data_IF_941349311377
#
_entry.id   IF_941349311377
#
_cell.length_a   1.000
_cell.length_b   1.000
_cell.length_c   1.000
_cell.angle_alpha   90.00
_cell.angle_beta   90.00
_cell.angle_gamma   90.00
#
_symmetry.space_group_name_H-M   'P 1'
#
loop_
_entity.id
_entity.type
_entity.pdbx_description
1 polymer ?
#
# COMPACT_ATOMS: atom_id res chain seq x y z
N UNK A 1 -40.63 -1.56 16.31
CA UNK A 1 -42.38 -1.79 15.10
C UNK A 1 -41.01 -1.85 13.69
N UNK A 2 -41.20 -1.72 12.73
CA UNK A 2 -40.32 -2.83 11.33
C UNK A 2 -40.26 -1.75 10.09
N UNK A 3 -39.01 -1.73 10.01
CA UNK A 3 -38.17 -1.44 8.41
C UNK A 3 -37.36 -1.51 8.85
N UNK A 4 -36.42 -2.87 8.11
CA UNK A 4 -36.14 -3.47 6.95
C UNK A 4 -35.40 -3.33 6.12
N UNK A 5 -34.50 -3.81 5.88
CA UNK A 5 -32.84 -3.73 5.24
C UNK A 5 -33.31 -4.07 3.36
N UNK A 6 -32.84 -3.15 2.72
CA UNK A 6 -32.46 -2.97 0.43
C UNK A 6 -31.48 -4.09 0.69
N UNK A 7 -30.38 -5.33 0.94
CA UNK A 7 -30.13 -5.91 -0.28
C UNK A 7 -30.31 -5.86 -1.83
N UNK A 8 -29.70 -5.45 -2.43
CA UNK A 8 -29.46 -5.26 -4.18
C UNK A 8 -28.80 -6.76 -4.76
N UNK A 9 -28.87 -7.52 -4.86
CA UNK A 9 -28.07 -8.65 -5.25
C UNK A 9 -28.39 -8.36 -7.18
N UNK A 10 -27.32 -7.93 -7.54
CA UNK A 10 -26.91 -8.09 -9.28
C UNK A 10 -26.74 -9.62 -10.03
N UNK A 11 -27.60 -10.57 -9.94
CA UNK A 11 -27.24 -11.63 -10.82
C UNK A 11 -27.53 -11.12 -12.42
N UNK A 12 -26.45 -11.61 -12.95
CA UNK A 12 -26.05 -11.57 -14.20
C UNK A 12 -26.51 -12.97 -14.78
N UNK A 13 -28.04 -12.66 -15.79
CA UNK A 13 -28.17 -13.91 -16.46
C UNK A 13 -27.69 -13.84 -18.11
N UNK A 14 -27.04 -15.09 -18.27
CA UNK A 14 -26.59 -14.97 -20.13
C UNK A 14 -27.58 -14.88 -21.13
N UNK A 15 -27.60 -14.26 -22.23
CA UNK A 15 -28.30 -14.02 -23.18
C UNK A 15 -27.55 -14.99 -24.66
N UNK A 16 -27.90 -15.66 -24.99
CA UNK A 16 -27.74 -16.53 -26.08
C UNK A 16 -26.56 -16.64 -27.17
N UNK A 17 -26.61 -17.75 -27.76
CA UNK A 17 -25.64 -18.17 -28.73
C UNK A 17 -26.64 -17.45 -30.48
N UNK A 18 -25.95 -17.17 -31.36
CA UNK A 18 -26.20 -17.41 -32.67
C UNK A 18 -25.21 -17.68 -33.81
N UNK A 19 -25.71 -18.65 -34.13
CA UNK A 19 -24.32 -19.73 -35.22
C UNK A 19 -24.69 -18.79 -37.12
N UNK A 20 -23.99 -18.67 -37.22
CA UNK A 20 -23.61 -18.98 -39.10
C UNK A 20 -22.25 -19.81 -39.66
N UNK A 21 -22.37 -20.85 -39.99
CA UNK A 21 -20.95 -21.68 -40.74
C UNK A 21 -20.66 -20.93 -42.14
N UNK A 22 -19.38 -21.21 -42.38
CA UNK A 22 -18.80 -19.91 -43.69
C UNK A 22 -17.70 -20.96 -44.45
N UNK A 23 -17.53 -21.87 -44.04
CA UNK A 23 -16.97 -23.24 -45.42
C UNK A 23 -15.05 -23.29 -45.07
N UNK A 24 -14.74 -24.20 -45.97
CA UNK A 24 -13.25 -24.63 -45.44
C UNK A 24 -12.26 -24.43 -46.33
N UNK A 25 -10.95 -24.42 -46.09
CA UNK A 25 -9.80 -23.99 -46.87
C UNK A 25 -9.49 -24.79 -47.41
N UNK A 26 -8.96 -24.34 -49.43
CA UNK A 26 -8.18 -24.76 -50.25
C UNK A 26 -6.77 -24.97 -50.16
N UNK A 27 -6.26 -26.25 -50.59
CA UNK A 27 -4.62 -26.15 -50.57
C UNK A 27 -4.19 -26.35 -51.78
N UNK A 28 -3.45 -25.06 -52.53
CA UNK A 28 -2.20 -25.56 -53.48
C UNK A 28 -0.75 -24.81 -53.18
N UNK A 29 0.24 -25.51 -53.97
CA UNK A 29 1.46 -24.85 -53.88
C UNK A 29 2.13 -24.13 -54.32
N UNK A 30 3.41 -23.86 -53.86
CA UNK A 30 3.98 -22.53 -54.29
C UNK A 30 5.62 -22.49 -54.13
N UNK A 31 6.65 -22.55 -54.45
CA UNK A 31 7.65 -22.88 -54.06
C UNK A 31 8.95 -22.15 -54.20
N UNK A 32 10.26 -22.39 -53.45
CA UNK A 32 11.77 -21.82 -53.46
C UNK A 32 11.86 -20.11 -53.14
N UNK A 33 13.31 -20.22 -52.82
CA UNK A 33 13.57 -18.50 -52.54
C UNK A 33 14.95 -18.02 -52.87
N UNK A 34 15.14 -17.01 -52.19
CA UNK A 34 16.38 -16.02 -52.21
C UNK A 34 16.26 -15.18 -51.31
N UNK A 35 17.32 -15.49 -50.10
CA UNK A 35 18.76 -15.34 -50.06
C UNK A 35 19.32 -13.92 -50.38
N UNK A 36 20.05 -13.17 -49.10
CA UNK A 36 21.42 -12.74 -49.11
C UNK A 36 21.32 -11.68 -47.90
N UNK A 37 22.56 -12.01 -47.37
CA UNK A 37 23.13 -11.21 -46.49
C UNK A 37 23.58 -9.78 -46.52
N UNK A 38 23.96 -8.80 -45.59
CA UNK A 38 24.83 -7.48 -45.91
C UNK A 38 25.12 -6.61 -44.20
N UNK A 39 26.14 -7.13 -43.54
CA UNK A 39 26.83 -5.88 -42.40
C UNK A 39 27.72 -5.01 -43.13
N UNK A 40 27.17 -3.71 -43.19
CA UNK A 40 27.90 -2.73 -43.58
C UNK A 40 27.87 -1.64 -42.76
N UNK A 41 28.92 -0.56 -42.56
CA UNK A 41 28.97 0.46 -41.51
C UNK A 41 29.36 1.77 -42.31
N UNK A 42 29.48 2.37 -41.56
CA UNK A 42 29.89 3.98 -41.79
C UNK A 42 29.52 5.17 -42.45
N UNK A 43 29.10 6.24 -42.66
CA UNK A 43 29.68 7.82 -42.53
C UNK A 43 28.67 8.71 -42.10
N UNK A 44 29.40 10.07 -42.28
CA UNK A 44 29.10 11.47 -41.68
C UNK A 44 28.74 11.89 -42.58
N UNK A 45 27.39 13.08 -42.19
CA UNK A 45 27.42 14.43 -43.19
C UNK A 45 26.56 15.42 -42.68
N UNK A 46 26.68 16.35 -42.93
CA UNK A 46 26.52 17.67 -41.92
C UNK A 46 25.37 18.26 -43.02
N UNK A 47 23.92 18.67 -42.25
CA UNK A 47 22.95 19.85 -42.87
C UNK A 47 22.96 20.60 -42.29
N UNK A 48 22.78 22.20 -42.05
CA UNK A 48 22.44 23.29 -40.89
C UNK A 48 21.21 23.79 -41.89
N UNK A 49 19.80 23.64 -40.83
CA UNK A 49 18.73 24.12 -40.92
C UNK A 49 18.30 24.77 -40.00
N UNK A 50 17.92 26.05 -39.57
CA UNK A 50 17.31 26.72 -38.77
C UNK A 50 16.24 26.91 -38.42
N UNK A 51 15.32 26.49 -37.14
CA UNK A 51 14.08 27.03 -36.78
C UNK A 51 13.81 27.41 -35.09
N UNK A 52 13.29 28.62 -35.17
CA UNK A 52 13.65 28.80 -33.79
C UNK A 52 12.11 29.46 -33.75
N UNK A 53 11.04 28.94 -32.84
CA UNK A 53 9.72 29.14 -32.59
C UNK A 53 9.56 29.30 -31.43
N UNK A 54 9.15 30.78 -31.03
CA UNK A 54 8.57 30.68 -29.47
C UNK A 54 7.34 30.86 -29.36
N UNK A 55 7.08 29.84 -28.15
CA UNK A 55 5.19 30.18 -27.97
C UNK A 55 4.89 31.75 -27.21
N UNK A 56 4.01 32.15 -27.49
CA UNK A 56 3.92 33.62 -26.95
C UNK A 56 2.33 33.69 -26.90
N UNK A 57 2.19 33.57 -25.43
CA UNK A 57 0.85 34.10 -24.40
C UNK A 57 -0.33 34.92 -25.33
N UNK A 58 -1.45 35.08 -25.34
CA UNK A 58 -2.38 36.38 -26.21
C UNK A 58 -3.86 35.96 -24.95
N UNK A 59 -3.97 37.42 -24.73
CA UNK A 59 -5.14 37.46 -23.75
C UNK A 59 -6.17 38.77 -23.79
N UNK A 60 -6.54 39.07 -24.37
CA UNK A 60 -7.46 40.24 -24.46
C UNK A 60 -8.50 40.32 -24.05
N UNK A 61 -9.40 41.39 -23.41
CA UNK A 61 -10.59 41.67 -22.69
C UNK A 61 -11.60 42.56 -23.32
N UNK A 62 -12.93 42.25 -23.67
CA UNK A 62 -13.91 43.05 -24.35
C UNK A 62 -14.48 44.62 -23.95
N UNK A 63 -14.16 45.51 -24.68
CA UNK A 63 -14.40 46.91 -24.12
C UNK A 63 -15.89 47.72 -24.31
N UNK A 64 -15.80 48.62 -23.59
CA UNK A 64 -17.03 49.56 -22.98
C UNK A 64 -17.32 50.51 -24.48
N UNK A 65 -18.66 50.96 -24.27
CA UNK A 65 -18.80 51.88 -25.30
C UNK A 65 -20.25 52.45 -24.09
N UNK A 66 -19.90 53.87 -24.59
CA UNK A 66 -20.88 54.74 -23.94
C UNK A 66 -21.88 55.47 -24.59
N UNK A 67 -22.99 55.91 -24.39
CA UNK A 67 -24.35 56.32 -25.71
C UNK A 67 -24.83 57.73 -25.73
N UNK A 68 -25.60 58.24 -26.26
CA UNK A 68 -25.89 59.52 -26.55
C UNK A 68 -26.91 59.57 -27.99
N UNK A 69 -28.16 60.10 -28.14
CA UNK A 69 -29.20 61.03 -27.31
C UNK A 69 -30.18 61.33 -28.11
N UNK A 70 -31.13 61.75 -27.86
CA UNK A 70 -32.38 62.49 -28.14
C UNK A 70 -33.35 61.67 -29.05
N UNK A 71 -34.34 61.69 -29.00
CA UNK A 71 -35.50 62.42 -27.93
C UNK A 71 -37.10 62.69 -28.56
N UNK A 72 -38.17 62.23 -27.67
CA UNK A 72 -39.57 63.03 -28.55
C UNK A 72 -40.09 62.11 -29.45
N UNK A 73 -41.71 62.08 -30.05
CA UNK A 73 -42.95 61.92 -29.27
C UNK A 73 -43.93 61.52 -30.55
N UNK A 74 -45.07 60.99 -30.08
CA UNK A 74 -45.96 61.45 -28.95
C UNK A 74 -47.13 60.12 -29.14
N UNK A 75 -48.49 60.53 -28.53
CA UNK A 75 -49.77 60.44 -28.74
C UNK A 75 -50.23 58.28 -29.09
N UNK A 76 -50.89 58.55 -28.09
CA UNK A 76 -52.26 57.92 -27.61
C UNK A 76 -52.27 57.04 -28.47
N UNK A 77 -52.74 55.85 -27.59
CA UNK A 77 -54.07 54.83 -27.82
C UNK A 77 -54.22 53.71 -26.11
N UNK A 78 -55.38 54.05 -26.04
CA UNK A 78 -55.39 52.67 -24.81
C UNK A 78 -55.55 51.30 -24.90
N UNK A 79 -56.15 50.24 -24.61
CA UNK A 79 -56.55 49.49 -24.40
C UNK A 79 -55.38 47.86 -23.43
N UNK A 80 -56.22 46.83 -23.44
CA UNK A 80 -56.01 46.24 -21.83
C UNK A 80 -54.33 45.62 -22.20
N UNK A 81 -53.80 45.54 -21.09
CA UNK A 81 -52.75 44.73 -20.63
C UNK A 81 -52.62 43.96 -19.59
N UNK A 82 -52.87 42.87 -19.79
CA UNK A 82 -52.93 41.40 -18.91
C UNK A 82 -51.57 41.20 -18.33
N UNK A 83 -51.06 41.43 -17.33
CA UNK A 83 -49.42 40.71 -17.02
C UNK A 83 -49.13 39.44 -17.55
N UNK A 84 -48.15 39.41 -18.09
CA UNK A 84 -47.86 37.84 -18.23
C UNK A 84 -47.29 36.76 -17.27
N UNK A 85 -47.17 35.52 -17.66
CA UNK A 85 -47.19 34.84 -16.49
C UNK A 85 -45.61 34.58 -15.66
N UNK A 86 -45.88 34.48 -14.34
CA UNK A 86 -44.52 34.57 -13.53
C UNK A 86 -43.81 33.15 -13.65
N UNK A 87 -42.79 33.16 -14.17
CA UNK A 87 -41.57 32.61 -14.18
C UNK A 87 -40.78 31.55 -12.53
N UNK A 88 -40.73 30.40 -12.61
CA UNK A 88 -40.30 29.66 -11.42
C UNK A 88 -39.32 30.76 -10.51
N UNK A 89 -38.82 31.09 -11.37
CA UNK A 89 -37.17 31.40 -10.67
C UNK A 89 -37.57 32.60 -9.66
N UNK A 90 -38.89 33.47 -9.79
CA UNK A 90 -38.91 34.11 -9.01
C UNK A 90 -39.65 33.87 -7.29
N UNK A 91 -39.62 32.60 -6.82
CA UNK A 91 -40.24 32.29 -5.74
C UNK A 91 -39.15 31.33 -5.10
N UNK A 92 -37.57 31.55 -5.17
CA UNK A 92 -36.63 30.72 -4.26
C UNK A 92 -36.28 31.96 -3.29
N UNK A 93 -36.37 31.46 -1.72
CA UNK A 93 -36.06 31.89 -0.73
C UNK A 93 -34.94 32.48 -0.87
N UNK A 94 -34.69 34.01 -0.30
CA UNK A 94 -33.66 34.52 0.07
C UNK A 94 -32.53 33.91 0.91
N UNK A 95 -31.64 33.44 0.20
CA UNK A 95 -30.46 32.10 0.95
C UNK A 95 -29.53 32.86 1.39
N UNK A 96 -29.32 34.35 1.27
CA UNK A 96 -28.47 35.07 1.59
C UNK A 96 -27.74 34.78 3.40
N UNK A 97 -28.84 35.37 4.03
CA UNK A 97 -29.49 34.74 5.09
C UNK A 97 -28.54 33.84 6.01
N UNK A 98 -28.99 33.01 5.40
CA UNK A 98 -27.73 31.10 5.67
C UNK A 98 -26.34 31.25 5.04
N UNK A 99 -26.37 31.80 3.92
CA UNK A 99 -24.78 31.93 3.91
C UNK A 99 -24.00 33.08 4.80
N UNK A 100 -25.10 34.33 4.71
CA UNK A 100 -24.35 34.96 6.07
C UNK A 100 -24.30 34.22 7.42
N UNK A 101 -24.89 33.58 7.70
CA UNK A 101 -24.50 32.97 9.02
C UNK A 101 -23.51 31.85 9.30
N UNK A 102 -24.04 30.99 8.39
CA UNK A 102 -22.38 29.94 7.94
C UNK A 102 -21.11 30.90 7.95
N UNK A 103 -21.24 31.62 7.45
CA UNK A 103 -19.81 32.59 7.00
C UNK A 103 -19.40 33.01 8.58
N UNK A 104 -20.51 33.48 9.14
CA UNK A 104 -20.29 34.20 10.58
C UNK A 104 -20.01 32.91 11.60
N UNK A 105 -20.44 31.67 11.70
CA UNK A 105 -20.07 30.49 12.17
C UNK A 105 -18.64 30.09 11.74
N UNK A 106 -18.26 30.05 11.07
CA UNK A 106 -16.66 30.02 10.50
C UNK A 106 -15.50 30.99 11.04
N UNK A 107 -16.15 32.20 10.47
CA UNK A 107 -15.49 33.15 11.51
C UNK A 107 -15.08 33.23 13.34
N UNK A 108 -16.09 32.74 13.53
CA UNK A 108 -16.51 32.33 15.18
C UNK A 108 -15.11 31.79 15.71
N UNK A 109 -15.36 30.80 14.46
CA UNK A 109 -14.86 29.22 14.88
C UNK A 109 -13.22 29.55 14.40
N UNK A 110 -12.64 30.18 13.60
CA UNK A 110 -11.47 30.47 12.99
C UNK A 110 -10.95 31.43 14.16
N UNK A 111 -12.03 32.56 14.52
CA UNK A 111 -11.17 33.44 16.14
C UNK A 111 -11.04 32.66 17.46
N UNK A 112 -11.81 31.99 17.42
CA UNK A 112 -11.78 31.14 18.67
C UNK A 112 -10.51 30.14 18.77
N UNK A 113 -10.38 29.63 17.37
CA UNK A 113 -8.88 28.75 17.55
C UNK A 113 -7.75 29.28 17.90
N UNK A 114 -7.75 30.80 17.16
CA UNK A 114 -6.57 31.63 17.39
C UNK A 114 -6.67 32.23 18.63
N UNK A 115 -7.44 32.28 19.46
CA UNK A 115 -7.44 32.67 20.87
C UNK A 115 -7.47 31.27 22.02
N UNK A 116 -6.90 30.15 21.42
CA UNK A 116 -6.35 29.00 22.14
C UNK A 116 -5.28 29.40 22.56
N UNK A 117 -4.60 29.58 23.65
CA UNK A 117 -3.37 29.89 24.11
C UNK A 117 -2.91 28.80 24.27
N UNK A 118 -2.23 27.60 23.56
CA UNK A 118 -1.58 26.41 23.71
C UNK A 118 -0.18 26.32 24.43
N UNK A 119 -0.41 26.39 25.60
CA UNK A 119 1.10 26.50 26.41
C UNK A 119 1.29 25.24 26.91
N UNK A 120 2.30 24.50 26.16
CA UNK A 120 2.68 22.85 26.62
C UNK A 120 2.20 22.59 28.17
N UNK A 121 1.54 21.88 28.23
CA UNK A 121 1.72 20.59 29.66
C UNK A 121 3.04 20.43 29.55
N UNK A 122 2.94 19.56 30.54
CA UNK A 122 4.60 18.88 30.57
C UNK A 122 4.52 17.55 29.41
N UNK A 123 5.73 17.32 28.95
CA UNK A 123 6.03 16.25 27.90
C UNK A 123 5.55 14.46 28.30
N UNK A 124 5.56 14.21 29.38
CA UNK A 124 5.50 13.21 29.65
C UNK A 124 4.34 11.89 29.58
N UNK A 125 3.03 13.09 29.68
CA UNK A 125 1.74 12.48 29.35
C UNK A 125 1.09 13.25 28.12
N UNK A 126 1.37 13.35 27.63
CA UNK A 126 0.15 13.34 26.02
C UNK A 126 0.82 12.17 25.51
N UNK A 127 -0.32 10.85 25.80
CA UNK A 127 -0.91 9.84 24.82
C UNK A 127 -1.55 11.20 23.41
N UNK A 128 -0.89 10.57 22.33
CA UNK A 128 -0.92 11.00 20.74
C UNK A 128 -3.14 10.77 20.90
N UNK A 129 -3.61 11.77 20.61
CA UNK A 129 -5.03 11.56 20.91
C UNK A 129 -5.90 11.44 19.72
N UNK A 130 -4.83 11.06 18.82
CA UNK A 130 -5.53 11.56 16.74
C UNK A 130 -4.48 9.85 16.63
N UNK A 131 -4.02 9.43 16.90
CA UNK A 131 -2.97 8.41 16.28
C UNK A 131 -2.31 8.70 15.09
N UNK A 132 -1.05 10.32 15.50
CA UNK A 132 -0.75 10.63 14.10
C UNK A 132 0.87 9.82 14.71
N UNK A 133 0.99 9.55 15.59
CA UNK A 133 2.18 9.07 16.10
C UNK A 133 3.31 10.74 16.99
N UNK A 134 4.47 9.80 17.32
CA UNK A 134 5.55 10.62 17.83
C UNK A 134 6.63 10.17 17.88
N UNK A 135 8.04 11.60 17.54
CA UNK A 135 9.25 10.96 17.94
C UNK A 135 9.75 10.69 19.23
N UNK A 136 10.41 9.83 19.75
CA UNK A 136 10.86 9.36 21.19
C UNK A 136 12.18 9.23 21.35
N UNK A 137 12.48 8.76 22.63
CA UNK A 137 13.91 8.59 22.91
C UNK A 137 14.90 9.22 22.04
N UNK A 138 14.95 10.58 22.67
CA UNK A 138 16.15 11.91 21.87
C UNK A 138 16.12 12.30 20.58
N UNK A 139 14.75 11.46 19.62
CA UNK A 139 15.14 11.92 18.11
C UNK A 139 15.08 10.74 17.47
N UNK A 140 15.60 9.58 17.74
CA UNK A 140 15.89 8.19 17.13
C UNK A 140 14.63 7.18 16.78
N UNK A 141 13.45 6.89 18.06
CA UNK A 141 12.69 6.15 17.98
C UNK A 141 11.33 6.49 17.00
N UNK A 142 10.34 6.45 16.40
CA UNK A 142 9.40 6.62 16.16
C UNK A 142 7.93 6.07 16.63
N UNK A 143 7.10 6.72 17.57
CA UNK A 143 5.49 5.75 17.92
C UNK A 143 4.96 6.20 17.39
N UNK A 144 3.85 4.95 17.71
CA UNK A 144 2.59 5.18 16.85
C UNK A 144 1.69 3.93 17.14
N UNK A 145 0.34 4.50 17.58
CA UNK A 145 -0.30 3.66 18.03
C UNK A 145 -1.69 3.05 16.91
N UNK A 146 -2.01 1.73 17.33
CA UNK A 146 -3.02 1.55 15.73
C UNK A 146 -4.37 0.78 17.01
N UNK A 147 -5.83 0.63 16.47
CA UNK A 147 -6.76 0.34 17.31
C UNK A 147 -7.05 -1.18 16.14
N UNK A 148 -7.04 -1.91 16.30
CA UNK A 148 -7.01 -3.09 15.27
C UNK A 148 -8.67 -3.25 14.49
N UNK A 149 -9.02 -3.01 13.81
CA UNK A 149 -10.41 -2.91 12.97
C UNK A 149 -10.97 -3.90 12.44
N UNK A 150 -12.28 -3.73 12.50
CA UNK A 150 -13.23 -5.20 11.75
C UNK A 150 -12.77 -5.92 10.91
N UNK A 151 -12.33 -5.33 9.64
CA UNK A 151 -11.90 -6.01 8.51
C UNK A 151 -10.19 -6.60 8.45
N UNK A 152 -9.36 -6.60 9.65
CA UNK A 152 -7.85 -6.49 9.43
C UNK A 152 -7.21 -7.86 10.42
N UNK A 153 -9.12 -8.55 10.71
CA UNK A 153 -8.88 -10.27 11.52
C UNK A 153 -9.11 -10.96 10.39
N UNK A 154 -8.57 -11.80 11.12
CA UNK A 154 -9.54 -13.13 10.25
C UNK A 154 -10.11 -13.93 10.77
N UNK A 155 -10.54 -14.86 9.95
CA UNK A 155 -11.73 -15.96 10.54
C UNK A 155 -12.04 -16.42 12.32
N UNK A 156 -10.33 -16.79 12.92
CA UNK A 156 -10.14 -16.58 14.20
C UNK A 156 -9.94 -15.71 14.91
N UNK A 157 -10.72 -14.50 14.37
CA UNK A 157 -10.30 -12.92 15.05
C UNK A 157 -9.00 -12.22 15.83
N UNK A 158 -8.43 -12.89 15.55
CA UNK A 158 -7.12 -12.95 15.61
C UNK A 158 -6.36 -11.56 14.38
N UNK A 159 -5.05 -10.53 14.34
CA UNK A 159 -5.47 -9.89 13.38
C UNK A 159 -4.04 -10.78 12.40
N UNK A 160 -4.51 -9.89 10.77
CA UNK A 160 -3.79 -11.24 9.82
C UNK A 160 -2.63 -10.53 10.07
N UNK A 161 -0.94 -11.57 9.67
CA UNK A 161 0.12 -10.99 9.14
C UNK A 161 -0.10 -9.96 7.96
N UNK A 162 -0.82 -9.89 7.64
CA UNK A 162 -0.83 -8.61 6.37
C UNK A 162 -1.01 -7.46 7.42
N UNK A 163 -2.02 -7.32 7.99
CA UNK A 163 -2.22 -6.29 8.80
C UNK A 163 -1.24 -5.98 9.71
N UNK A 164 -0.83 -6.76 10.68
CA UNK A 164 0.59 -6.10 11.14
C UNK A 164 2.06 -5.71 10.51
N UNK A 165 2.32 -6.24 9.27
CA UNK A 165 2.94 -5.87 8.29
C UNK A 165 2.73 -4.74 7.48
N UNK A 166 1.29 -3.76 7.22
CA UNK A 166 0.73 -2.66 7.23
C UNK A 166 1.17 -1.58 7.84
N UNK A 167 0.99 -1.96 9.51
CA UNK A 167 1.43 -0.89 10.50
C UNK A 167 3.32 -0.70 10.50
N UNK A 168 3.64 -1.92 10.01
CA UNK A 168 5.09 -2.07 10.35
C UNK A 168 5.62 -0.72 9.05
N UNK A 169 4.88 -1.18 7.99
CA UNK A 169 5.20 -0.28 7.03
C UNK A 169 4.89 1.24 6.70
N UNK A 170 3.85 1.78 7.59
CA UNK A 170 3.06 2.92 7.56
C UNK A 170 3.83 3.89 8.70
N UNK A 171 4.23 3.23 9.70
CA UNK A 171 5.10 3.65 10.62
C UNK A 171 6.63 3.86 10.35
N UNK A 172 6.94 2.90 9.32
CA UNK A 172 8.56 2.97 8.87
C UNK A 172 8.10 4.87 7.70
N UNK A 173 6.99 4.54 7.17
CA UNK A 173 6.52 5.86 6.17
C UNK A 173 6.53 7.41 7.38
N UNK A 174 5.75 7.16 8.19
CA UNK A 174 5.47 8.50 9.29
C UNK A 174 7.14 8.22 9.96
N UNK A 175 7.56 7.73 10.36
CA UNK A 175 9.20 7.98 10.75
C UNK A 175 9.45 9.01 10.01
N UNK A 176 10.07 8.51 8.82
CA UNK A 176 10.84 9.80 7.72
C UNK A 176 9.85 10.92 7.28
N UNK A 177 8.65 10.67 7.20
CA UNK A 177 7.81 12.26 7.37
C UNK A 177 8.09 12.56 8.51
N UNK A 178 7.99 12.53 9.48
CA UNK A 178 8.59 13.29 10.90
C UNK A 178 9.39 13.23 11.49
N UNK A 179 10.72 12.71 10.56
CA UNK A 179 11.76 13.38 10.62
C UNK A 179 12.84 14.45 9.90
N UNK A 180 11.66 14.63 8.61
CA UNK A 180 12.22 15.62 7.71
C UNK A 180 12.88 15.11 6.32
N UNK A 181 12.65 14.12 6.34
CA UNK A 181 13.84 13.13 5.88
C UNK A 181 12.87 13.13 4.60
N UNK A 182 11.67 12.80 4.64
CA UNK A 182 10.73 13.23 3.75
C UNK A 182 10.85 14.04 2.31
N UNK A 183 11.00 13.99 0.79
CA UNK A 183 11.19 15.22 -0.39
C UNK A 183 10.19 14.34 -1.43
N UNK A 184 10.17 13.77 -2.34
CA UNK A 184 9.36 13.37 -3.54
C UNK A 184 8.78 12.22 -3.07
N UNK A 185 7.54 11.38 -2.54
CA UNK A 185 6.83 10.46 -3.05
C UNK A 185 7.38 9.09 -1.38
N UNK A 186 7.93 7.83 -1.60
CA UNK A 186 7.64 7.17 -0.50
C UNK A 186 9.52 6.47 0.29
N UNK A 187 9.70 7.55 1.03
CA UNK A 187 10.55 7.24 1.80
C UNK A 187 11.94 7.78 1.49
N UNK A 188 12.01 8.34 0.31
CA UNK A 188 12.92 8.64 -0.39
C UNK A 188 13.87 10.35 0.10
N UNK A 189 14.91 10.32 0.28
CA UNK A 189 15.58 11.68 1.22
C UNK A 189 15.85 12.69 -0.55
N UNK A 190 16.35 14.07 0.07
CA UNK A 190 16.72 15.37 -0.77
C UNK A 190 18.24 14.66 -1.80
N UNK A 191 18.83 13.80 -1.15
CA UNK A 191 19.69 13.82 -1.66
C UNK A 191 19.71 12.51 -2.42
N UNK A 192 18.71 11.10 -2.06
CA UNK A 192 18.45 10.32 -3.15
C UNK A 192 18.03 10.46 -3.98
N UNK A 193 16.73 11.63 -3.98
CA UNK A 193 16.01 11.98 -4.98
C UNK A 193 16.75 12.84 -6.15
N UNK A 194 18.17 13.97 -5.96
CA UNK A 194 18.75 14.24 -6.61
C UNK A 194 19.70 12.93 -7.25
N UNK A 195 19.67 11.91 -7.03
CA UNK A 195 20.85 10.75 -7.98
C UNK A 195 19.77 9.63 -8.45
N UNK A 196 18.40 9.66 -8.36
CA UNK A 196 17.94 8.60 -8.99
C UNK A 196 17.68 7.51 -8.37
N UNK A 197 17.95 7.53 -6.90
CA UNK A 197 17.91 6.45 -5.78
C UNK A 197 16.52 6.19 -5.42
N UNK A 198 16.78 4.79 -4.95
CA UNK A 198 15.33 4.43 -3.45
C UNK A 198 15.68 3.83 -3.03
N UNK A 199 15.46 3.43 -1.97
CA UNK A 199 15.09 2.07 -0.97
C UNK A 199 14.78 1.34 -1.39
N UNK A 200 14.90 -0.22 -1.37
CA UNK A 200 14.38 -1.33 -1.64
C UNK A 200 14.48 -2.21 -0.35
N UNK A 201 13.64 -2.83 0.07
CA UNK A 201 14.13 -4.09 0.88
C UNK A 201 14.56 -5.40 0.60
N UNK A 202 15.50 -5.63 0.77
CA UNK A 202 16.32 -7.27 0.55
C UNK A 202 15.78 -8.53 1.14
N UNK A 203 15.65 -7.96 2.48
CA UNK A 203 15.41 -9.03 3.90
C UNK A 203 14.34 -8.73 4.50
N UNK A 204 13.47 -9.19 5.16
CA UNK A 204 12.55 -9.04 5.95
C UNK A 204 12.38 -10.30 6.79
N UNK A 205 12.40 -10.07 8.42
CA UNK A 205 12.55 -10.69 9.45
C UNK A 205 11.65 -10.54 10.43
N UNK A 206 10.38 -11.02 10.82
CA UNK A 206 9.34 -11.47 11.84
C UNK A 206 9.12 -12.70 12.61
N UNK A 207 9.35 -12.11 14.14
CA UNK A 207 8.70 -12.93 15.16
C UNK A 207 7.47 -12.28 15.62
N UNK A 208 6.62 -13.62 15.66
CA UNK A 208 5.14 -13.24 16.29
C UNK A 208 5.09 -13.82 17.16
N UNK A 209 4.92 -13.31 18.44
CA UNK A 209 4.78 -13.90 20.00
C UNK A 209 3.52 -13.99 20.25
N UNK A 210 2.28 -13.37 20.17
CA UNK A 210 0.66 -13.18 20.01
C UNK A 210 0.31 -12.32 18.95
N UNK A 211 -0.92 -12.82 18.36
CA UNK A 211 -1.55 -11.93 17.59
C UNK A 211 -2.66 -10.87 18.62
N UNK A 212 -2.43 -9.32 17.96
CA UNK A 212 -4.01 -8.63 18.85
C UNK A 212 -5.24 -9.52 18.46
N UNK A 213 -6.07 -9.09 18.69
CA UNK A 213 -7.63 -9.30 18.70
C UNK A 213 -8.22 -7.69 18.04
N UNK A 214 -9.70 -7.98 17.31
CA UNK A 214 -10.55 -6.81 17.11
C UNK A 214 -10.60 -5.32 18.55
N UNK A 215 -10.83 -4.32 18.35
CA UNK A 215 -10.78 -3.30 19.55
C UNK A 215 -9.41 -3.67 20.27
N UNK A 216 -8.57 -4.20 20.24
CA UNK A 216 -7.18 -3.95 21.06
C UNK A 216 -6.29 -2.97 20.29
N UNK A 217 -5.46 -2.54 21.46
CA UNK A 217 -5.03 -1.24 20.87
C UNK A 217 -2.92 -1.33 20.89
N UNK A 218 -2.36 -1.17 19.65
CA UNK A 218 -1.17 -1.81 19.88
C UNK A 218 0.05 -0.44 19.53
N UNK A 219 0.66 -0.48 19.91
CA UNK A 219 2.00 0.22 20.11
C UNK A 219 2.74 0.01 18.96
N UNK A 220 3.34 0.72 17.78
CA UNK A 220 4.22 -0.05 17.20
C UNK A 220 5.31 1.19 17.43
N UNK A 221 6.89 0.71 17.76
CA UNK A 221 8.09 1.69 18.32
C UNK A 221 9.09 1.24 16.41
N UNK A 222 9.36 2.00 15.88
CA UNK A 222 10.34 1.78 14.99
C UNK A 222 11.36 2.90 15.02
N UNK A 223 12.83 2.10 14.39
CA UNK A 223 13.83 2.94 14.48
C UNK A 223 14.65 2.21 13.51
N UNK A 224 15.90 3.52 12.83
CA UNK A 224 17.03 2.73 11.62
C UNK A 224 17.87 2.39 12.71
N UNK A 225 19.12 2.13 11.80
CA UNK A 225 20.64 1.77 12.55
C UNK A 225 21.52 1.10 10.97
N UNK A 226 22.69 1.88 11.44
CA UNK A 226 23.52 1.48 10.24
C UNK A 226 23.35 -0.16 10.09
N UNK A 227 23.56 -0.79 8.50
CA UNK A 227 23.82 -1.99 7.84
C UNK A 227 25.08 -2.32 7.18
N UNK A 228 26.42 -2.38 8.08
CA UNK A 228 27.66 -2.38 7.07
C UNK A 228 27.78 -1.18 6.06
N UNK A 229 28.22 -0.95 5.00
CA UNK A 229 28.84 0.52 4.65
C UNK A 229 27.55 1.20 3.69
N UNK A 230 26.77 0.01 3.48
CA UNK A 230 25.52 0.64 1.91
C UNK A 230 24.29 -0.06 2.70
N UNK A 231 23.91 -0.78 3.54
CA UNK A 231 22.46 -0.56 4.13
C UNK A 231 21.78 -0.11 5.19
N UNK A 232 20.78 -0.42 5.72
CA UNK A 232 20.19 0.53 6.75
C UNK A 232 19.37 -0.70 6.93
N UNK A 233 19.40 -0.93 8.23
CA UNK A 233 18.93 -1.98 9.14
C UNK A 233 17.19 -1.05 9.70
N UNK A 234 16.14 -1.25 9.89
CA UNK A 234 14.96 -0.51 10.19
C UNK A 234 14.41 -2.01 11.35
N UNK A 235 14.27 -1.29 12.01
CA UNK A 235 13.62 -2.68 13.21
C UNK A 235 12.58 -2.30 14.04
N UNK A 236 11.36 -2.71 14.58
CA UNK A 236 10.09 -2.88 14.87
C UNK A 236 10.15 -3.41 16.22
N UNK A 237 9.30 -2.92 17.29
CA UNK A 237 8.62 -3.59 18.61
C UNK A 237 7.01 -3.08 18.57
N UNK A 238 5.99 -4.15 18.27
CA UNK A 238 5.24 -4.30 18.63
C UNK A 238 4.78 -4.30 20.07
N UNK A 239 3.71 -4.17 20.66
CA UNK A 239 3.32 -4.37 21.90
C UNK A 239 1.77 -4.05 21.82
N UNK A 240 1.12 -4.81 22.79
CA UNK A 240 -0.14 -4.10 23.85
C UNK A 240 -0.36 -3.13 24.09
N UNK A 241 -0.88 -2.11 24.33
CA UNK A 241 -0.45 -0.87 24.59
C UNK A 241 -1.31 -0.61 25.88
N UNK A 242 -1.96 -1.81 26.73
CA UNK A 242 -2.60 -1.63 27.92
C UNK A 242 -1.77 -2.86 28.84
N UNK A 243 -1.31 -3.89 28.38
CA UNK A 243 -0.42 -4.91 29.17
C UNK A 243 1.35 -4.49 29.11
N UNK A 244 1.55 -3.60 27.84
CA UNK A 244 2.89 -3.67 27.61
C UNK A 244 3.63 -4.90 27.07
N UNK A 245 3.01 -5.53 26.62
CA UNK A 245 3.38 -7.16 26.67
C UNK A 245 3.87 -6.96 25.05
N UNK A 246 5.16 -7.85 24.54
CA UNK A 246 5.88 -8.00 23.23
C UNK A 246 5.09 -9.23 22.56
N UNK A 247 4.10 -8.28 21.03
CA UNK A 247 3.09 -8.96 20.35
C UNK A 247 3.89 -9.50 19.59
N UNK A 248 5.10 -8.62 18.65
CA UNK A 248 5.84 -8.73 17.72
C UNK A 248 7.07 -7.94 17.40
N UNK A 249 8.55 -9.20 16.89
CA UNK A 249 9.78 -8.14 16.86
C UNK A 249 9.79 -8.19 15.36
N UNK A 250 10.52 -7.41 14.63
CA UNK A 250 10.67 -7.60 13.49
C UNK A 250 12.28 -6.70 12.95
N UNK A 251 12.87 -7.37 12.06
CA UNK A 251 13.88 -6.39 11.51
C UNK A 251 13.82 -6.76 10.05
N UNK A 252 14.40 -5.23 8.69
CA UNK A 252 14.40 -5.16 7.47
C UNK A 252 15.77 -4.84 7.24
N UNK A 253 16.23 -5.61 6.45
CA UNK A 253 17.48 -4.76 5.58
C UNK A 253 17.07 -4.26 4.40
N UNK A 254 17.71 -2.70 4.34
CA UNK A 254 16.93 -2.08 3.22
C UNK A 254 18.49 -1.70 2.66
N UNK A 255 18.55 -1.54 1.12
CA UNK A 255 19.27 -1.38 -0.09
C UNK A 255 19.23 -0.41 -0.98
N UNK A 256 20.33 0.77 -1.35
CA UNK A 256 19.68 1.38 -2.25
C UNK A 256 19.60 0.99 -3.98
N UNK A 257 18.60 1.47 -4.53
CA UNK A 257 18.97 0.58 -6.26
C UNK A 257 18.75 2.24 -6.65
N UNK A 258 19.32 1.99 -8.11
CA UNK A 258 19.15 3.39 -9.58
C UNK A 258 17.97 3.00 -10.11
N UNK A 259 17.11 4.20 -9.63
CA UNK A 259 15.57 4.14 -10.40
C UNK A 259 15.45 3.52 -11.75
N UNK A 260 16.32 3.86 -12.58
CA UNK A 260 17.00 3.92 -14.05
C UNK A 260 17.63 2.90 -14.43
N UNK A 261 18.68 2.51 -14.06
CA UNK A 261 19.54 1.61 -14.42
C UNK A 261 18.96 0.01 -13.56
N UNK A 262 18.32 -0.01 -12.68
CA UNK A 262 17.72 -0.64 -12.20
C UNK A 262 18.50 -1.69 -11.10
N UNK A 263 20.39 -1.33 -10.82
CA UNK A 263 21.25 -2.12 -10.28
C UNK A 263 21.04 -1.28 -8.54
N UNK A 264 21.68 -1.87 -8.25
CA UNK A 264 21.87 -2.07 -6.71
C UNK A 264 23.41 -0.81 -6.72
N UNK A 265 23.03 0.42 -5.92
CA UNK A 265 23.76 1.55 -5.71
C UNK A 265 24.30 1.13 -4.44
N UNK A 266 26.05 1.67 -4.71
CA UNK A 266 26.64 2.35 -2.73
C UNK A 266 25.76 3.52 -2.38
N UNK A 267 26.12 3.77 -0.89
CA UNK A 267 25.14 4.85 -0.16
C UNK A 267 26.26 6.33 -0.61
N UNK A 268 25.78 6.80 -1.05
CA UNK A 268 26.24 8.11 -0.85
C UNK A 268 26.89 8.88 0.08
N UNK A 269 27.91 9.81 0.39
CA UNK A 269 28.31 10.35 1.69
C UNK A 269 27.15 11.64 1.95
N UNK A 270 26.56 11.70 0.96
CA UNK A 270 25.52 13.25 1.47
C UNK A 270 24.05 12.63 1.68
N UNK A 271 24.50 11.33 1.31
CA UNK A 271 22.77 10.39 2.10
C UNK A 271 22.55 9.97 3.17
N UNK A 272 24.22 9.65 3.73
CA UNK A 272 24.79 9.27 4.98
C UNK A 272 24.33 10.31 5.97
N UNK A 273 24.98 11.56 5.15
CA UNK A 273 24.71 13.19 6.00
C UNK A 273 23.38 12.89 6.51
N UNK A 274 22.04 12.75 5.73
CA UNK A 274 20.73 12.83 5.89
C UNK A 274 20.57 12.02 6.93
N UNK A 275 20.74 10.81 6.81
CA UNK A 275 20.11 9.67 7.48
C UNK A 275 21.10 9.59 8.80
N UNK A 276 22.34 9.68 8.63
CA UNK A 276 23.12 9.16 9.85
C UNK A 276 22.92 9.36 11.34
N UNK A 277 22.72 10.83 11.27
CA UNK A 277 22.27 11.25 12.74
C UNK A 277 20.88 10.74 13.44
N UNK A 278 20.15 9.79 12.55
CA UNK A 278 19.04 9.11 13.04
C UNK A 278 19.31 7.46 13.36
N UNK A 279 20.62 7.39 13.30
CA UNK A 279 21.36 5.76 13.53
C UNK A 279 21.33 5.59 14.88
N UNK A 280 20.23 4.40 15.60
CA UNK A 280 20.22 3.87 17.14
C UNK A 280 21.66 3.02 16.68
N UNK A 281 22.65 3.05 17.58
CA UNK A 281 23.42 1.98 17.84
C UNK A 281 22.94 0.54 19.05
N UNK A 282 21.88 -0.08 18.27
CA UNK A 282 21.47 -1.42 19.03
C UNK A 282 21.83 -2.46 18.27
N UNK A 283 21.86 -3.54 18.72
CA UNK A 283 21.84 -5.07 18.27
C UNK A 283 20.60 -5.07 17.24
N UNK A 284 20.36 -6.15 16.47
CA UNK A 284 19.03 -6.80 15.60
C UNK A 284 18.09 -7.03 16.75
N UNK A 285 16.62 -7.18 16.59
CA UNK A 285 15.49 -7.12 17.42
C UNK A 285 15.48 -8.87 17.13
N UNK A 286 15.59 -9.78 16.07
CA UNK A 286 15.17 -10.52 15.69
C UNK A 286 16.82 -11.25 15.19
N UNK A 287 16.81 -12.63 15.69
CA UNK A 287 18.69 -13.14 15.45
C UNK A 287 18.27 -13.31 13.70
N UNK A 288 19.46 -13.26 13.15
CA UNK A 288 19.58 -12.90 11.59
C UNK A 288 20.13 -14.53 11.29
N UNK A 289 18.49 -14.99 10.37
CA UNK A 289 18.26 -16.54 10.08
C UNK A 289 19.35 -16.24 8.82
N UNK A 290 20.13 -16.50 9.08
CA UNK A 290 20.99 -17.16 8.11
C UNK A 290 21.09 -18.47 6.91
N UNK A 291 20.34 -19.23 8.07
CA UNK A 291 19.93 -20.70 6.77
C UNK A 291 19.74 -20.32 5.50
N UNK A 292 20.16 -20.17 4.48
CA UNK A 292 20.50 -20.22 3.40
C UNK A 292 19.03 -21.10 2.96
N UNK A 293 18.07 -20.40 2.32
CA UNK A 293 16.50 -20.69 1.69
C UNK A 293 17.33 -21.64 0.66
N UNK A 294 17.33 -23.16 0.29
CA UNK A 294 17.46 -24.09 -0.40
C UNK A 294 16.79 -23.80 -1.69
N UNK A 295 16.76 -24.59 -2.58
CA UNK A 295 16.04 -24.32 -4.07
C UNK A 295 15.13 -24.80 -4.07
N UNK A 296 13.56 -24.43 -3.83
CA UNK A 296 12.66 -25.05 -4.22
C UNK A 296 11.99 -24.71 -5.46
N UNK A 297 11.48 -25.39 -6.53
CA UNK A 297 11.26 -25.65 -7.64
C UNK A 297 9.60 -26.74 -8.04
N UNK A 298 9.05 -26.37 -9.17
CA UNK A 298 8.03 -27.51 -9.57
C UNK A 298 8.05 -28.93 -9.69
N UNK A 299 9.69 -28.91 -9.37
CA UNK A 299 9.53 -30.37 -9.21
C UNK A 299 9.90 -31.05 -7.17
N UNK A 300 10.33 -30.04 -6.65
CA UNK A 300 10.54 -30.28 -5.00
C UNK A 300 9.51 -29.33 -4.43
N UNK A 301 8.43 -28.59 -4.62
CA UNK A 301 7.54 -28.04 -4.54
C UNK A 301 6.55 -28.92 -4.06
N UNK A 302 5.59 -29.48 -2.73
CA UNK A 302 4.79 -30.41 -2.45
C UNK A 302 3.31 -29.18 -3.06
N UNK A 303 3.19 -28.41 -2.97
CA UNK A 303 1.86 -27.20 -3.11
C UNK A 303 2.23 -26.01 -3.78
N UNK A 304 1.66 -25.85 -5.13
CA UNK A 304 1.76 -25.04 -5.85
C UNK A 304 0.75 -24.16 -6.47
N UNK A 305 0.19 -22.93 -6.32
CA UNK A 305 -0.22 -21.90 -6.51
C UNK A 305 -0.23 -21.11 -7.84
N UNK A 306 -0.70 -21.01 -9.10
CA UNK A 306 -0.46 -20.55 -9.96
C UNK A 306 -1.42 -19.30 -10.72
N UNK A 307 -0.83 -18.87 -11.62
CA UNK A 307 -2.02 -17.64 -12.23
C UNK A 307 -2.27 -16.52 -11.16
N UNK A 308 -1.36 -16.08 -10.08
CA UNK A 308 -1.01 -15.14 -9.40
C UNK A 308 -1.28 -13.56 -10.08
N UNK A 309 -2.18 -12.92 -10.32
CA UNK A 309 -1.82 -11.07 -11.41
C UNK A 309 -2.14 -10.21 -10.26
N UNK A 310 -1.48 -9.18 -10.50
CA UNK A 310 -1.81 -8.02 -9.37
C UNK A 310 -2.84 -7.23 -9.83
N UNK A 311 -3.57 -6.94 -8.95
CA UNK A 311 -4.58 -6.19 -9.02
C UNK A 311 -4.23 -4.62 -8.83
N UNK A 312 -5.58 -3.63 -9.39
CA UNK A 312 -5.21 -2.42 -8.98
C UNK A 312 -4.50 -1.79 -7.51
N UNK A 313 -5.22 -2.12 -6.51
CA UNK A 313 -5.34 -2.73 -5.63
C UNK A 313 -3.86 -2.68 -4.50
N UNK A 314 -3.23 -3.35 -5.33
CA UNK A 314 -2.19 -4.33 -4.94
C UNK A 314 -0.69 -3.30 -5.49
N UNK A 315 -0.73 -2.26 -5.78
CA UNK A 315 -0.02 -1.62 -6.43
C UNK A 315 0.22 -0.25 -5.63
N UNK A 316 1.63 -0.02 -5.02
CA UNK A 316 1.91 1.39 -4.44
C UNK A 316 1.55 2.65 -4.95
N UNK A 317 1.72 3.87 -4.93
CA UNK A 317 2.33 4.98 -5.74
C UNK A 317 3.63 5.20 -6.32
N UNK A 318 4.58 4.39 -6.55
CA UNK A 318 5.27 4.33 -7.28
C UNK A 318 4.65 2.80 -8.22
N UNK A 319 3.56 2.50 -8.40
CA UNK A 319 3.20 1.36 -9.31
C UNK A 319 4.35 0.25 -9.52
N UNK A 320 4.48 -0.17 -8.65
CA UNK A 320 5.35 -1.21 -7.83
C UNK A 320 3.90 -2.17 -7.20
N UNK A 321 4.63 -3.11 -6.85
CA UNK A 321 3.75 -4.18 -6.18
C UNK A 321 3.91 -4.13 -4.98
N UNK A 322 2.98 -3.58 -4.06
CA UNK A 322 3.67 -3.09 -2.19
C UNK A 322 3.85 -4.60 -1.52
N UNK A 323 4.83 -3.98 -1.04
CA UNK A 323 5.50 -5.05 -0.41
C UNK A 323 5.02 -6.35 0.43
N UNK A 324 4.03 -5.83 1.38
CA UNK A 324 3.08 -6.52 2.03
C UNK A 324 2.48 -7.47 0.97
N UNK A 325 1.89 -7.45 -0.22
CA UNK A 325 1.04 -8.24 -0.87
C UNK A 325 1.95 -9.32 -1.73
N UNK A 326 3.43 -9.72 -1.56
CA UNK A 326 4.37 -10.48 -1.47
C UNK A 326 3.92 -10.99 -0.13
N UNK A 327 3.46 -11.02 0.67
CA UNK A 327 3.51 -11.58 1.88
C UNK A 327 1.93 -12.61 2.10
N UNK A 328 0.99 -12.15 1.62
CA UNK A 328 0.04 -12.78 0.98
C UNK A 328 0.45 -13.75 -0.16
N UNK A 329 0.82 -13.22 -1.12
CA UNK A 329 0.62 -14.42 -2.12
C UNK A 329 1.85 -15.45 -1.72
N UNK A 330 3.10 -15.42 -0.93
CA UNK A 330 3.80 -16.43 -0.86
C UNK A 330 3.07 -17.57 0.09
N UNK A 331 1.84 -17.64 0.53
CA UNK A 331 1.41 -18.20 1.71
C UNK A 331 -0.21 -18.36 0.84
N UNK A 332 -0.55 -18.03 -0.56
CA UNK A 332 -1.71 -18.61 -1.35
C UNK A 332 -1.24 -20.20 -1.68
N UNK A 333 0.13 -20.74 -1.55
CA UNK A 333 0.56 -22.52 -1.57
C UNK A 333 0.61 -22.97 -0.30
N UNK A 334 0.08 -22.35 0.58
CA UNK A 334 0.71 -23.23 2.12
C UNK A 334 -0.73 -23.72 2.01
N UNK A 335 -0.58 -25.20 3.00
CA UNK A 335 -1.04 -26.25 2.92
C UNK A 335 -2.48 -25.76 4.48
N UNK A 336 -3.69 -25.89 3.58
CA UNK A 336 -5.05 -25.29 3.81
C UNK A 336 -5.04 -25.92 5.58
N UNK A 337 -4.78 -26.97 5.97
CA UNK A 337 -4.79 -28.01 6.99
C UNK A 337 -3.63 -27.06 8.10
N UNK A 338 -2.53 -26.79 7.52
CA UNK A 338 -1.38 -25.84 8.55
C UNK A 338 -2.39 -24.24 8.74
N UNK A 339 -2.94 -23.95 7.75
CA UNK A 339 -3.55 -22.59 8.00
C UNK A 339 -4.89 -22.52 9.12
N UNK A 340 -5.55 -23.35 8.89
CA UNK A 340 -6.41 -23.93 10.51
C UNK A 340 -5.87 -24.19 11.35
N UNK A 341 -5.21 -25.47 11.58
CA UNK A 341 -4.22 -25.38 12.87
C UNK A 341 -3.47 -24.78 13.33
N UNK A 342 -2.44 -24.41 12.82
CA UNK A 342 -1.71 -23.09 13.07
C UNK A 342 -1.53 -21.92 12.61
N UNK A 343 -0.60 -21.39 13.76
CA UNK A 343 -0.40 -20.23 13.60
C UNK A 343 0.62 -19.43 13.49
N UNK A 344 1.26 -18.70 12.34
CA UNK A 344 2.29 -18.25 11.87
C UNK A 344 3.08 -17.13 12.85
N UNK A 345 4.30 -18.05 13.68
CA UNK A 345 5.07 -17.61 14.35
C UNK A 345 6.30 -16.80 14.68
N UNK A 346 6.64 -17.15 12.99
CA UNK A 346 8.26 -16.78 12.39
C UNK A 346 7.53 -16.26 11.03
N UNK A 347 8.54 -15.45 10.34
CA UNK A 347 8.91 -15.45 8.79
C UNK A 347 9.92 -14.83 8.47
N UNK A 348 10.98 -14.96 7.46
CA UNK A 348 11.96 -14.81 6.86
C UNK A 348 11.59 -14.10 5.62
N UNK A 349 11.84 -13.54 5.07
CA UNK A 349 11.93 -13.42 3.31
C UNK A 349 12.92 -12.44 2.77
N UNK A 350 13.70 -13.21 1.37
CA UNK A 350 14.39 -12.82 1.04
C UNK A 350 14.04 -11.85 -0.24
N UNK A 351 14.02 -10.84 -0.89
CA UNK A 351 13.30 -10.39 -2.45
C UNK A 351 14.18 -10.02 -2.93
N UNK A 352 14.29 -10.71 -4.03
CA UNK A 352 15.20 -10.51 -5.11
C UNK A 352 14.68 -9.81 -6.77
N UNK A 353 13.45 -9.68 -6.68
CA UNK A 353 13.14 -8.57 -7.91
C UNK A 353 11.79 -8.22 -7.61
N UNK A 354 11.07 -7.13 -8.22
CA UNK A 354 9.73 -6.38 -8.29
C UNK A 354 8.99 -7.39 -9.09
N UNK A 355 7.85 -6.89 -8.70
CA UNK A 355 6.37 -7.10 -9.79
C UNK A 355 6.35 -6.09 -10.62
N UNK A 356 5.92 -6.54 -11.77
CA UNK A 356 5.25 -5.43 -12.57
C UNK A 356 3.70 -5.27 -12.78
N UNK A 357 2.55 -4.41 -13.22
CA UNK A 357 1.21 -4.98 -13.22
C UNK A 357 0.70 -6.11 -14.29
N UNK A 358 1.81 -6.28 -15.14
CA UNK A 358 0.99 -7.37 -16.00
C UNK A 358 1.83 -8.81 -15.55
N UNK A 359 2.65 -8.98 -14.39
CA UNK A 359 3.30 -10.09 -13.83
C UNK A 359 2.07 -11.43 -13.93
N UNK A 360 2.37 -12.39 -13.98
CA UNK A 360 2.06 -13.67 -13.89
C UNK A 360 3.01 -14.48 -13.01
N UNK A 361 2.21 -14.61 -11.57
CA UNK A 361 3.51 -15.35 -10.85
C UNK A 361 2.44 -16.96 -10.21
N UNK A 362 3.77 -17.30 -9.48
CA UNK A 362 3.57 -18.93 -9.18
C UNK A 362 3.82 -18.59 -7.60
N UNK A 363 3.37 -19.51 -6.43
CA UNK A 363 3.33 -19.65 -5.38
C UNK A 363 3.61 -20.83 -4.83
N UNK A 364 5.00 -21.24 -4.65
CA UNK A 364 5.81 -22.72 -4.47
C UNK A 364 5.80 -23.01 -3.15
N UNK A 365 5.39 -24.13 -2.51
CA UNK A 365 5.61 -24.54 -0.73
C UNK A 365 5.84 -25.71 -0.46
N UNK A 366 6.76 -26.28 0.30
CA UNK A 366 6.90 -27.66 0.94
C UNK A 366 7.03 -27.56 2.58
N UNK A 367 7.49 -28.47 2.85
CA UNK A 367 6.82 -28.68 4.30
C UNK A 367 8.35 -29.00 4.87
N UNK A 368 9.21 -28.39 5.98
CA UNK A 368 10.47 -28.67 6.14
C UNK A 368 10.43 -29.67 7.27
N UNK A 369 10.54 -31.32 6.79
CA UNK A 369 11.04 -32.46 7.49
C UNK A 369 12.47 -32.25 8.18
N UNK A 370 12.17 -32.17 9.38
CA UNK A 370 13.19 -31.97 10.94
C UNK A 370 14.24 -32.94 10.56
N UNK A 371 15.98 -33.07 10.23
CA UNK A 371 16.37 -34.07 10.61
C UNK A 371 17.08 -34.41 11.93
N UNK A 372 16.23 -34.77 12.30
CA UNK A 372 16.67 -35.46 14.13
C UNK A 372 17.70 -34.81 14.62
N UNK A 373 17.35 -33.36 15.31
CA UNK A 373 18.22 -32.23 15.97
C UNK A 373 16.65 -32.16 17.31
N UNK A 374 17.51 -32.24 18.53
CA UNK A 374 17.12 -32.26 19.82
C UNK A 374 16.95 -30.78 20.04
N UNK A 375 15.93 -30.04 19.34
CA UNK A 375 15.20 -28.81 19.65
C UNK A 375 13.86 -28.49 19.51
N UNK A 376 13.32 -29.01 18.88
CA UNK A 376 11.77 -29.14 18.38
C UNK A 376 10.70 -29.09 19.49
N UNK A 377 9.86 -27.95 19.63
CA UNK A 377 9.07 -28.30 20.70
C UNK A 377 7.60 -29.35 19.61
N UNK A 378 7.16 -29.63 20.37
CA UNK A 378 5.95 -30.89 19.75
C UNK A 378 5.04 -29.38 19.04
N UNK A 379 4.69 -30.26 18.00
CA UNK A 379 3.60 -29.57 16.95
C UNK A 379 4.36 -28.16 15.89
N UNK A 380 5.63 -27.60 16.26
CA UNK A 380 6.37 -26.69 15.17
C UNK A 380 6.33 -26.82 13.89
N UNK A 381 5.84 -26.68 13.19
CA UNK A 381 6.21 -26.94 11.36
C UNK A 381 6.85 -25.72 10.60
N UNK A 382 8.11 -25.90 10.18
CA UNK A 382 8.61 -24.97 9.08
C UNK A 382 8.32 -24.92 8.13
N UNK A 383 8.01 -24.18 6.60
CA UNK A 383 7.95 -24.63 5.80
C UNK A 383 8.75 -23.10 4.91
N UNK A 384 8.81 -24.13 3.98
CA UNK A 384 9.74 -23.21 2.46
C UNK A 384 9.21 -22.91 1.28
N UNK A 385 9.17 -21.59 1.41
CA UNK A 385 8.43 -21.19 0.31
C UNK A 385 8.78 -20.10 -1.23
N UNK A 386 8.92 -20.26 -2.64
CA UNK A 386 9.42 -19.24 -3.61
C UNK A 386 8.04 -18.97 -4.58
N UNK A 387 7.85 -17.29 -4.25
CA UNK A 387 7.16 -16.57 -5.24
C UNK A 387 7.95 -16.37 -6.66
N UNK A 388 7.44 -16.80 -7.40
CA UNK A 388 8.67 -16.75 -8.67
C UNK A 388 7.41 -16.06 -9.94
N UNK A 389 8.18 -15.62 -10.95
CA UNK A 389 7.22 -15.55 -12.16
C UNK A 389 6.84 -16.92 -13.00
N UNK A 390 5.75 -17.07 -13.77
CA UNK A 390 5.51 -18.30 -14.21
C UNK A 390 6.64 -18.89 -15.27
N UNK A 391 7.08 -17.32 -16.16
CA UNK A 391 8.46 -17.99 -16.64
C UNK A 391 10.19 -17.89 -15.59
N UNK A 392 9.85 -18.14 -14.91
CA UNK A 392 11.19 -18.66 -14.29
C UNK A 392 12.03 -17.58 -13.07
N UNK A 393 11.82 -16.42 -13.44
CA UNK A 393 11.95 -15.69 -12.38
C UNK A 393 11.89 -15.06 -10.93
N UNK A 394 12.37 -15.62 -10.06
CA UNK A 394 12.44 -15.45 -8.91
C UNK A 394 12.37 -13.99 -8.45
N UNK A 395 11.10 -13.69 -7.24
CA UNK A 395 10.91 -12.65 -6.90
C UNK A 395 11.02 -12.54 -5.44
N UNK A 396 10.22 -13.40 -4.47
CA UNK A 396 10.55 -13.61 -2.93
C UNK A 396 10.85 -14.90 -2.61
N UNK A 397 11.62 -15.06 -1.80
CA UNK A 397 11.97 -16.28 -1.36
C UNK A 397 11.86 -16.18 0.58
N UNK A 398 10.62 -17.29 0.81
CA UNK A 398 10.43 -17.65 2.13
C UNK A 398 10.91 -18.71 3.34
N UNK A 399 11.27 -18.44 4.40
CA UNK A 399 11.12 -19.31 4.81
C UNK A 399 9.70 -19.56 6.04
N UNK A 400 9.13 -19.86 6.73
CA UNK A 400 7.75 -19.47 7.65
C UNK A 400 8.49 -20.54 8.94
N UNK A 401 7.43 -20.34 10.14
CA UNK A 401 7.40 -21.07 11.56
C UNK A 401 6.07 -20.85 11.83
N UNK A 402 5.56 -22.01 12.26
CA UNK A 402 4.42 -21.98 12.67
C UNK A 402 4.11 -22.81 14.23
N UNK A 403 3.24 -22.11 14.70
CA UNK A 403 2.98 -23.12 15.89
C UNK A 403 1.33 -23.69 16.07
N UNK A 404 1.12 -24.56 16.39
CA UNK A 404 -0.56 -24.97 16.65
C UNK A 404 -1.39 -23.96 17.31
N UNK A 405 -2.50 -23.55 16.76
CA UNK A 405 -3.19 -22.49 17.50
C UNK A 405 -3.66 -23.08 18.88
N UNK A 406 -3.82 -22.40 20.18
CA UNK A 406 -4.36 -22.37 21.37
C UNK A 406 -5.57 -22.97 21.42
N UNK A 407 -6.18 -23.47 21.10
CA UNK A 407 -7.66 -24.31 21.48
C UNK A 407 -8.18 -23.48 22.45
N UNK A 408 -8.35 -22.97 22.23
CA UNK A 408 -9.41 -21.83 23.65
C UNK A 408 -10.45 -22.86 24.21
N UNK A 409 -10.66 -23.74 25.50
CA UNK A 409 -11.91 -24.35 25.66
C UNK A 409 -12.56 -23.66 25.95
N UNK A 410 -13.09 -22.85 25.05
CA UNK A 410 -14.35 -21.59 25.03
C UNK A 410 -15.46 -22.40 25.15
N UNK A 411 -16.17 -23.12 26.52
CA UNK A 411 -17.51 -23.40 26.38
C UNK A 411 -18.43 -24.07 25.79
N UNK A 412 -18.58 -25.24 26.66
CA UNK A 412 -19.82 -26.12 26.49
C UNK A 412 -21.30 -25.37 26.40
N UNK A 413 -21.43 -24.48 25.34
CA UNK A 413 -22.69 -23.37 25.06
C UNK A 413 -23.68 -24.25 25.28
N UNK A 414 -24.78 -24.24 25.59
CA UNK A 414 -25.72 -25.29 25.76
C UNK A 414 -26.48 -25.46 25.03
N UNK A 415 -27.09 -26.99 25.16
CA UNK A 415 -28.00 -27.60 24.29
C UNK A 415 -29.11 -26.95 25.05
N UNK A 416 -29.76 -26.25 23.86
CA UNK A 416 -31.15 -25.40 24.15
C UNK A 416 -32.11 -26.51 24.41
N UNK A 417 -32.78 -26.76 25.67
CA UNK A 417 -33.83 -27.36 25.96
C UNK A 417 -34.57 -27.44 24.99
N UNK A 418 -35.12 -28.70 24.51
CA UNK A 418 -36.62 -28.88 23.22
C UNK A 418 -37.98 -28.80 24.32
N UNK A 419 -38.28 -27.58 24.59
CA UNK A 419 -39.68 -27.30 25.20
C UNK A 419 -40.52 -28.13 24.38
N UNK A 420 -41.35 -29.58 24.62
CA UNK A 420 -42.04 -30.44 23.66
C UNK A 420 -43.28 -29.26 23.87
N UNK A 421 -44.22 -29.41 22.58
CA UNK A 421 -45.32 -28.90 22.58
C UNK A 421 -46.73 -29.85 22.41
#
# INVERSE_FOLDING_TARGET
>A
MVATAATSVFLQVPSPASDSAGKTPGKAFGNVPASIDARGSNAKSKSTSSGRLQVKANAQAPPKVNGTKVGSMESLKTEDMSPPPRTFINQLPDWSMLLAAITTIFLAAEKQWMMLDWKPKRSDMLVDPFGLGQIVQGGFVFRQNFSIRSYEIGADRTASVETLMNHLQETALNHVKNAGLLADGFGSTPEMCKRNLIWVVSKMQVAVDSYPTWGDVVQVDTWVAASGKNGMRRDWLVRDSNTGEILTRATSLWVMMNKETRKLSKMPDEVRGEIGSYFVDSPPLVDDDSRKLPKLDEKTAENIHTGLTPRWSDLDVNQHVNNVKYVGWILESAPLEILETHELAGMTLEYRRECMRDSVLQSLTSIVEEGSGESSHPGIVECQHLLRLEGGGEIVKGRTKWRPKFVDKIGSFGQLPHENA
#
